data_IF_108188903723
#
_entry.id   IF_108188903723
#
_cell.length_a   1.000
_cell.length_b   1.000
_cell.length_c   1.000
_cell.angle_alpha   90.00
_cell.angle_beta   90.00
_cell.angle_gamma   90.00
#
_symmetry.space_group_name_H-M   'P 1'
#
loop_
_entity.id
_entity.type
_entity.pdbx_description
1 polymer ?
#
# COMPACT_ATOMS: atom_id res chain seq x y z
N UNK A 1 -16.10 6.50 10.65
CA UNK A 1 -14.55 6.29 10.48
C UNK A 1 -14.69 6.18 8.95
N UNK A 2 -14.46 6.95 7.97
CA UNK A 2 -13.62 6.84 6.83
C UNK A 2 -12.35 5.96 6.67
N UNK A 3 -11.97 4.71 5.93
CA UNK A 3 -11.11 4.37 6.19
C UNK A 3 -10.26 4.45 4.44
N UNK A 4 -9.20 5.14 5.48
CA UNK A 4 -8.34 6.21 4.54
C UNK A 4 -7.31 4.75 3.59
N UNK A 5 -7.24 4.10 4.09
CA UNK A 5 -6.43 2.27 3.69
C UNK A 5 -5.77 2.45 2.46
N UNK A 6 -6.96 2.87 1.31
CA UNK A 6 -6.90 2.49 -0.20
C UNK A 6 -6.64 3.83 -1.14
N UNK A 7 -5.75 4.65 -0.40
CA UNK A 7 -5.97 6.40 -0.79
C UNK A 7 -4.23 6.62 -2.10
N UNK A 8 -3.28 5.75 -1.65
CA UNK A 8 -1.78 6.11 -2.07
C UNK A 8 -1.33 4.52 -3.81
N UNK A 9 -2.30 4.60 -4.45
CA UNK A 9 -1.84 3.42 -5.64
C UNK A 9 -0.66 3.71 -6.02
N UNK A 10 -0.42 4.93 -6.27
CA UNK A 10 0.29 5.76 -6.95
C UNK A 10 1.52 6.50 -6.39
N UNK A 11 3.04 5.74 -6.72
CA UNK A 11 4.43 6.12 -6.00
C UNK A 11 3.85 7.80 -6.25
N UNK A 12 3.76 8.51 -7.11
CA UNK A 12 3.49 10.23 -7.19
C UNK A 12 2.80 10.59 -6.37
N UNK A 13 1.37 9.76 -6.35
CA UNK A 13 0.45 10.35 -5.05
C UNK A 13 0.90 9.96 -3.93
N UNK A 14 1.41 9.21 -3.50
CA UNK A 14 1.88 8.78 -1.98
C UNK A 14 3.15 10.13 -1.64
N UNK A 15 4.09 10.40 -2.74
CA UNK A 15 5.20 11.25 -2.71
C UNK A 15 4.56 12.59 -2.21
N UNK A 16 3.01 12.94 -3.03
CA UNK A 16 2.35 13.79 -2.78
C UNK A 16 2.25 14.56 -1.52
N UNK A 17 1.50 13.01 -0.56
CA UNK A 17 0.68 13.28 0.72
C UNK A 17 2.03 12.80 1.91
N UNK A 18 3.42 12.42 1.17
CA UNK A 18 4.27 12.21 1.90
C UNK A 18 5.00 13.90 2.23
N UNK A 19 4.86 14.84 1.39
CA UNK A 19 5.37 16.09 1.45
C UNK A 19 4.32 17.05 2.54
N UNK A 20 2.98 16.61 2.08
CA UNK A 20 2.03 17.22 2.63
C UNK A 20 1.94 17.18 3.95
N UNK A 21 2.20 16.24 4.40
CA UNK A 21 2.36 15.58 6.27
C UNK A 21 3.09 16.17 6.91
N UNK A 22 4.19 17.34 6.25
CA UNK A 22 5.12 18.09 6.78
C UNK A 22 4.03 19.27 7.70
N UNK A 23 2.52 19.67 7.48
CA UNK A 23 1.77 20.63 7.97
C UNK A 23 2.12 21.76 7.10
N UNK A 24 2.75 21.95 5.98
CA UNK A 24 2.87 23.60 5.90
C UNK A 24 2.78 23.94 4.16
N UNK A 25 2.18 25.03 3.81
CA UNK A 25 1.60 24.82 2.75
C UNK A 25 3.14 24.87 1.47
N UNK A 26 2.55 24.13 0.70
CA UNK A 26 3.41 23.98 -0.82
C UNK A 26 2.65 24.26 -2.03
N UNK A 27 3.25 24.67 -2.83
CA UNK A 27 3.10 25.26 -3.97
C UNK A 27 3.08 23.66 -4.99
N UNK A 28 2.09 24.24 -6.28
CA UNK A 28 2.04 23.04 -7.97
C UNK A 28 3.70 22.72 -7.78
N UNK A 29 4.44 23.79 -7.96
CA UNK A 29 5.86 23.42 -8.33
C UNK A 29 6.88 23.12 -7.20
N UNK A 30 6.70 23.17 -6.25
CA UNK A 30 7.14 22.46 -4.84
C UNK A 30 7.04 20.40 -4.89
N UNK A 31 5.65 20.52 -5.25
CA UNK A 31 4.92 19.48 -5.09
C UNK A 31 5.82 18.50 -6.35
N UNK A 32 5.60 19.24 -7.61
CA UNK A 32 6.03 18.29 -8.49
C UNK A 32 7.55 18.26 -8.75
N UNK A 33 8.21 18.83 -8.25
CA UNK A 33 9.84 18.85 -7.76
C UNK A 33 9.62 17.87 -6.75
N UNK A 34 9.45 17.79 -5.67
CA UNK A 34 9.50 16.72 -4.91
C UNK A 34 9.06 14.94 -5.22
N UNK A 35 8.37 14.91 -6.57
CA UNK A 35 7.06 13.71 -6.85
C UNK A 35 7.90 13.51 -8.11
N UNK A 36 8.73 14.44 -8.76
CA UNK A 36 9.12 13.72 -10.37
C UNK A 36 8.15 13.87 -11.10
N UNK A 37 6.91 14.98 -11.21
CA UNK A 37 6.33 15.45 -11.86
C UNK A 37 7.14 16.31 -12.83
N UNK A 38 7.10 16.36 -14.13
CA UNK A 38 7.62 17.15 -15.17
C UNK A 38 6.61 18.54 -15.25
N UNK A 39 5.15 18.30 -15.38
CA UNK A 39 4.93 19.24 -15.42
C UNK A 39 3.77 19.96 -14.04
N UNK A 40 4.26 20.80 -13.22
CA UNK A 40 3.58 21.48 -12.02
C UNK A 40 1.87 21.50 -12.38
N UNK A 41 1.37 22.06 -13.61
CA UNK A 41 0.28 21.91 -13.80
C UNK A 41 -0.85 20.64 -13.58
N UNK A 42 0.08 19.62 -13.52
CA UNK A 42 -0.93 18.22 -13.64
C UNK A 42 -0.94 17.87 -11.84
N UNK A 43 -0.34 18.88 -11.03
CA UNK A 43 -0.70 18.34 -9.94
C UNK A 43 -1.71 19.00 -9.16
N UNK A 44 -2.97 19.94 -9.71
CA UNK A 44 -3.88 20.40 -9.80
C UNK A 44 -4.84 19.26 -9.89
N UNK A 45 -5.15 18.56 -11.27
CA UNK A 45 -5.74 17.33 -11.93
C UNK A 45 -5.96 16.36 -10.90
N UNK A 46 -4.69 15.97 -10.63
CA UNK A 46 -4.13 14.81 -9.24
C UNK A 46 -4.60 15.23 -7.76
N UNK A 47 -4.88 16.35 -7.42
CA UNK A 47 -5.02 16.40 -6.26
C UNK A 47 -6.39 16.74 -6.00
N UNK A 48 -7.21 17.02 -7.19
CA UNK A 48 -8.59 17.61 -6.85
C UNK A 48 -9.30 16.57 -6.23
N UNK A 49 -9.13 15.34 -6.97
CA UNK A 49 -9.80 14.04 -6.25
C UNK A 49 -10.17 14.04 -4.87
N UNK A 50 -8.90 14.60 -4.08
CA UNK A 50 -8.75 14.77 -3.01
C UNK A 50 -9.15 15.85 -2.12
N UNK A 51 -9.67 16.60 -2.98
CA UNK A 51 -10.17 17.89 -1.74
C UNK A 51 -10.82 17.71 -0.96
N UNK A 52 -11.66 16.69 -0.34
CA UNK A 52 -12.25 16.15 0.69
C UNK A 52 -10.51 16.36 2.19
N UNK A 53 -9.69 16.12 1.72
CA UNK A 53 -8.42 15.94 2.48
C UNK A 53 -7.52 17.11 2.46
N UNK A 54 -7.47 18.05 1.18
CA UNK A 54 -6.20 18.87 1.30
C UNK A 54 -7.41 20.35 1.49
N UNK A 55 -6.49 21.04 2.33
CA UNK A 55 -7.08 22.73 2.16
C UNK A 55 -6.10 23.11 0.75
N UNK A 56 -6.49 23.61 0.20
CA UNK A 56 -6.35 24.49 -1.60
C UNK A 56 -6.42 26.25 -1.13
N UNK A 57 -6.11 26.95 -1.05
CA UNK A 57 -5.50 28.05 -1.03
C UNK A 57 -5.23 28.89 -2.12
N UNK A 58 -5.80 30.11 -2.53
CA UNK A 58 -4.99 30.93 -3.55
C UNK A 58 -4.12 32.24 -3.19
N UNK A 59 -2.93 32.02 -3.68
CA UNK A 59 -1.96 33.30 -3.00
C UNK A 59 -1.81 33.96 -4.40
N UNK A 60 -2.07 35.51 -4.24
CA UNK A 60 -2.40 36.40 -5.22
C UNK A 60 -2.76 35.59 -6.42
N UNK A 61 -2.54 36.14 -7.57
CA UNK A 61 -3.73 36.40 -8.98
C UNK A 61 -3.58 34.78 -9.39
N UNK A 62 -2.64 34.03 -9.10
CA UNK A 62 -2.95 32.66 -10.07
C UNK A 62 -2.35 31.59 -9.55
N UNK A 63 -1.97 31.58 -8.11
CA UNK A 63 -1.26 30.32 -7.57
C UNK A 63 -1.74 29.97 -6.36
N UNK A 64 -1.95 28.04 -6.49
CA UNK A 64 -2.71 27.39 -5.49
C UNK A 64 -1.87 26.69 -4.34
N UNK A 65 -1.86 26.90 -3.23
CA UNK A 65 -1.05 26.27 -2.48
C UNK A 65 -1.72 25.20 -1.80
N UNK A 66 -1.16 23.73 -1.10
CA UNK A 66 -1.50 23.04 -0.86
C UNK A 66 -1.29 22.46 0.47
N UNK A 67 -2.48 21.78 1.36
CA UNK A 67 -2.12 21.29 2.55
C UNK A 67 -2.64 20.40 3.27
N UNK A 68 -2.18 19.77 4.04
CA UNK A 68 -3.36 18.18 4.41
C UNK A 68 -4.29 19.17 5.69
N UNK A 69 -5.55 18.82 5.03
CA UNK A 69 -6.40 19.48 6.62
C UNK A 69 -5.63 19.08 7.91
N UNK A 70 -6.17 19.91 8.88
CA UNK A 70 -5.88 19.21 10.26
C UNK A 70 -6.42 17.88 10.81
N UNK A 71 -7.79 18.15 10.60
CA UNK A 71 -8.62 17.08 10.60
C UNK A 71 -8.45 15.60 9.99
N UNK A 72 -7.32 15.61 9.22
CA UNK A 72 -6.81 14.00 8.33
C UNK A 72 -5.35 13.51 8.75
N UNK A 73 -4.82 14.86 8.92
CA UNK A 73 -3.19 14.47 9.30
C UNK A 73 -3.05 13.23 9.74
N UNK A 74 -3.13 12.70 11.05
CA UNK A 74 -2.97 11.49 11.63
C UNK A 74 -3.36 10.36 11.39
N UNK A 75 -4.38 10.39 10.28
CA UNK A 75 -5.04 9.17 9.49
C UNK A 75 -4.13 8.69 8.37
N UNK A 76 -3.53 10.45 8.06
CA UNK A 76 -3.05 10.23 6.53
C UNK A 76 -1.11 9.88 7.34
N UNK A 77 -1.33 10.25 8.36
CA UNK A 77 0.74 10.01 8.34
C UNK A 77 0.24 8.43 9.18
N UNK A 78 -0.61 7.29 9.77
CA UNK A 78 -0.92 6.79 10.07
C UNK A 78 -0.89 5.87 8.97
N UNK A 79 -1.55 5.94 7.86
CA UNK A 79 -1.57 5.92 6.23
C UNK A 79 -0.11 5.82 6.00
N UNK A 80 0.41 6.50 5.66
CA UNK A 80 1.73 6.64 5.12
C UNK A 80 2.94 5.81 5.83
N UNK A 81 2.56 5.63 7.32
CA UNK A 81 3.87 4.64 8.00
C UNK A 81 3.61 3.16 7.88
N UNK A 82 2.09 3.12 7.60
CA UNK A 82 1.47 2.43 6.88
C UNK A 82 2.13 1.56 5.74
N UNK A 83 1.87 2.29 4.46
CA UNK A 83 2.75 2.03 3.29
C UNK A 83 4.27 2.20 3.29
N UNK A 84 4.86 2.97 4.09
CA UNK A 84 6.33 3.05 3.99
C UNK A 84 7.32 1.54 4.70
N UNK A 85 6.35 1.06 5.77
CA UNK A 85 6.56 0.29 6.50
C UNK A 85 5.99 -1.10 5.34
N UNK A 86 5.14 -0.86 4.75
CA UNK A 86 4.79 -2.18 3.67
C UNK A 86 5.84 -2.24 2.54
N UNK A 87 6.17 -0.84 2.24
CA UNK A 87 6.93 -1.15 1.23
C UNK A 87 8.72 -1.82 1.29
N UNK A 88 8.77 -0.93 2.74
CA UNK A 88 10.10 -2.36 3.28
C UNK A 88 9.92 -3.16 3.17
N UNK A 89 8.49 -4.02 3.69
CA UNK A 89 8.52 -5.38 3.81
C UNK A 89 8.74 -6.26 2.24
N UNK A 90 7.59 -5.52 1.53
CA UNK A 90 7.89 -5.59 -0.34
C UNK A 90 9.37 -5.62 -0.46
N UNK A 91 10.17 -4.05 -0.64
CA UNK A 91 11.24 -4.88 -0.53
C UNK A 91 12.28 -5.73 -0.27
N UNK A 92 12.11 -6.10 1.23
CA UNK A 92 12.66 -7.20 1.44
C UNK A 92 11.90 -9.03 1.10
N UNK A 93 10.63 -9.02 0.89
CA UNK A 93 9.59 -10.12 -0.26
C UNK A 93 11.03 -10.47 -1.29
N UNK A 94 11.23 -9.14 -1.87
CA UNK A 94 12.00 -9.23 -3.60
C UNK A 94 13.28 -9.65 -3.40
N UNK A 95 13.94 -9.20 -2.17
CA UNK A 95 15.33 -9.61 -2.20
C UNK A 95 15.22 -11.16 -2.22
N UNK A 96 14.50 -11.61 -0.99
CA UNK A 96 14.36 -13.12 -0.50
C UNK A 96 13.57 -14.01 -2.06
N UNK A 97 13.07 -13.51 -2.51
CA UNK A 97 12.29 -13.77 -4.02
C UNK A 97 13.38 -14.14 -5.35
N UNK A 98 14.15 -13.04 -4.94
CA UNK A 98 15.49 -13.50 -6.33
C UNK A 98 16.51 -13.70 -5.50
N UNK A 99 16.60 -14.30 -4.22
CA UNK A 99 17.83 -14.99 -3.82
C UNK A 99 17.05 -16.39 -3.91
N UNK A 100 16.23 -16.99 -3.33
CA UNK A 100 15.41 -18.50 -3.66
C UNK A 100 15.07 -19.01 -5.15
N UNK A 101 13.98 -18.10 -5.81
CA UNK A 101 13.65 -18.55 -7.16
C UNK A 101 14.43 -17.49 -8.07
N UNK A 102 15.34 -16.95 -8.11
CA UNK A 102 16.06 -16.44 -9.53
C UNK A 102 15.67 -15.33 -10.51
N UNK A 103 14.11 -14.96 -9.57
CA UNK A 103 13.43 -14.08 -10.30
C UNK A 103 12.81 -13.05 -9.20
N UNK A 104 11.73 -12.01 -9.77
CA UNK A 104 11.19 -11.14 -8.88
C UNK A 104 9.81 -11.34 -9.06
N UNK A 105 9.20 -10.68 -8.25
CA UNK A 105 7.93 -10.72 -7.56
C UNK A 105 6.86 -10.47 -8.84
N UNK A 106 5.94 -11.05 -9.39
CA UNK A 106 5.22 -11.08 -10.11
C UNK A 106 4.21 -9.53 -9.38
N UNK A 107 3.20 -9.11 -10.51
CA UNK A 107 1.88 -8.55 -9.56
C UNK A 107 0.96 -9.02 -9.09
N UNK A 108 0.82 -10.12 -9.19
CA UNK A 108 -0.35 -11.09 -7.94
C UNK A 108 0.66 -11.21 -6.87
N UNK A 109 1.77 -11.70 -6.94
CA UNK A 109 2.35 -12.23 -5.66
C UNK A 109 2.61 -10.84 -4.97
N UNK A 110 3.03 -9.57 -5.46
CA UNK A 110 2.69 -8.17 -4.99
C UNK A 110 1.76 -7.75 -4.23
N UNK A 111 0.35 -8.26 -5.06
CA UNK A 111 -1.08 -8.05 -4.64
C UNK A 111 -1.73 -8.84 -3.46
N UNK A 112 -1.16 -10.20 -3.36
CA UNK A 112 -0.98 -10.82 -2.09
C UNK A 112 -0.45 -10.54 -0.84
N UNK A 113 0.54 -10.33 -1.74
CA UNK A 113 1.81 -9.90 -0.10
C UNK A 113 0.97 -8.53 0.22
N UNK A 114 0.18 -7.62 -0.52
CA UNK A 114 -0.03 -6.06 0.49
C UNK A 114 -0.92 -6.43 1.08
N UNK A 115 -1.63 -7.11 0.48
CA UNK A 115 -3.16 -7.42 1.54
C UNK A 115 -3.27 -8.07 2.71
N UNK A 116 -1.89 -9.03 2.74
CA UNK A 116 -1.63 -10.03 4.02
C UNK A 116 -1.08 -9.09 4.87
N UNK A 117 -0.13 -8.30 4.30
CA UNK A 117 1.07 -7.35 5.45
C UNK A 117 -0.22 -5.97 6.05
N UNK A 118 -0.85 -5.19 5.24
CA UNK A 118 -1.59 -4.18 5.66
C UNK A 118 -2.90 -5.71 6.34
N UNK A 119 -3.47 -6.32 6.60
CA UNK A 119 -4.62 -7.03 7.14
C UNK A 119 -3.75 -7.12 8.49
N UNK A 120 -2.28 -7.81 8.69
CA UNK A 120 -1.80 -7.76 10.12
C UNK A 120 -1.59 -6.61 10.55
N UNK A 121 -1.51 -5.29 10.09
CA UNK A 121 -0.62 -4.36 10.16
C UNK A 121 -2.19 -3.73 10.92
N UNK A 122 -3.47 -3.79 10.34
CA UNK A 122 -4.78 -3.03 10.82
C UNK A 122 -5.10 -3.93 11.86
N UNK A 123 -4.74 -5.22 11.91
CA UNK A 123 -5.51 -5.88 13.33
C UNK A 123 -5.01 -6.68 13.97
N UNK A 124 -3.58 -6.39 13.74
CA UNK A 124 -2.80 -6.97 14.87
C UNK A 124 -2.83 -8.38 14.99
N UNK A 125 -3.77 -9.52 13.81
CA UNK A 125 -4.44 -10.09 13.87
C UNK A 125 -3.40 -11.06 12.22
N UNK A 126 -2.85 -12.54 12.70
CA UNK A 126 -2.90 -12.87 11.63
C UNK A 126 -4.22 -13.74 10.41
N UNK A 127 -4.29 -13.48 9.33
CA UNK A 127 -5.47 -13.85 8.63
C UNK A 127 -6.01 -15.27 8.92
N UNK A 128 -5.81 -16.10 9.60
CA UNK A 128 -6.48 -16.86 10.17
C UNK A 128 -6.69 -17.14 11.53
N UNK A 129 -6.64 -15.86 12.27
CA UNK A 129 -7.14 -15.39 13.70
C UNK A 129 -7.98 -14.46 13.60
N UNK A 130 -8.46 -14.16 12.57
CA UNK A 130 -9.62 -13.39 12.46
C UNK A 130 -11.17 -13.65 11.78
N UNK A 131 -10.66 -14.67 10.37
CA UNK A 131 -11.76 -14.70 9.57
C UNK A 131 -12.49 -16.36 9.36
N UNK A 132 -13.21 -16.74 9.19
CA UNK A 132 -13.85 -18.11 8.58
C UNK A 132 -14.02 -17.87 7.32
N UNK A 133 -13.86 -17.12 6.27
CA UNK A 133 -13.95 -16.68 4.75
C UNK A 133 -12.62 -17.37 4.20
N UNK A 134 -12.50 -18.17 3.14
CA UNK A 134 -11.39 -18.33 2.19
C UNK A 134 -10.68 -17.14 2.07
N UNK A 135 -9.22 -17.02 2.68
CA UNK A 135 -8.20 -16.50 2.02
C UNK A 135 -8.29 -15.28 0.83
N UNK A 136 -7.98 -16.54 -0.61
CA UNK A 136 -7.82 -16.57 -1.85
C UNK A 136 -9.57 -16.01 -2.12
N UNK A 137 -10.33 -16.37 -1.93
CA UNK A 137 -11.66 -15.80 -2.56
C UNK A 137 -11.66 -14.28 -1.89
N UNK A 138 -10.89 -13.68 -0.54
CA UNK A 138 -11.09 -12.07 -0.31
C UNK A 138 -10.23 -11.88 -0.61
N UNK A 139 -9.05 -12.24 -1.34
CA UNK A 139 -7.79 -11.39 -1.56
C UNK A 139 -8.62 -11.40 -3.39
N UNK A 140 -8.81 -12.21 -3.95
CA UNK A 140 -9.08 -12.30 -5.48
C UNK A 140 -10.46 -10.96 -5.77
N UNK A 141 -11.21 -11.05 -4.58
CA UNK A 141 -12.57 -9.96 -4.41
C UNK A 141 -11.71 -8.24 -4.52
N UNK A 142 -10.91 -8.38 -3.43
CA UNK A 142 -10.28 -7.39 -2.96
C UNK A 142 -9.17 -6.44 -3.94
N UNK A 143 -8.62 -7.42 -4.48
CA UNK A 143 -7.72 -7.18 -5.67
C UNK A 143 -8.45 -6.99 -6.77
N UNK A 144 -8.89 -7.42 -7.60
CA UNK A 144 -9.29 -7.71 -8.62
C UNK A 144 -8.75 -8.72 -9.97
N UNK A 145 -8.73 -9.71 -8.54
CA UNK A 145 -7.71 -11.04 -9.34
C UNK A 145 -8.85 -12.21 -9.77
N UNK A 146 -8.24 -12.94 -10.27
CA UNK A 146 -8.78 -14.53 -10.52
C UNK A 146 -8.38 -15.03 -9.10
N UNK A 147 -9.28 -15.91 -8.70
CA UNK A 147 -8.76 -17.14 -7.92
C UNK A 147 -7.74 -18.03 -7.85
N UNK A 148 -7.65 -18.13 -8.95
CA UNK A 148 -6.39 -19.40 -9.91
C UNK A 148 -5.35 -18.15 -9.39
N UNK A 149 -5.07 -17.36 -9.97
CA UNK A 149 -3.78 -16.62 -9.93
C UNK A 149 -3.62 -16.34 -8.58
N UNK A 150 -4.42 -15.81 -7.93
CA UNK A 150 -4.08 -15.43 -5.88
C UNK A 150 -3.72 -16.76 -5.25
N UNK A 151 -4.28 -18.73 -6.27
CA UNK A 151 -3.83 -19.37 -5.84
C UNK A 151 -2.34 -19.88 -5.84
N UNK A 152 -2.49 -19.61 -6.84
CA UNK A 152 -0.58 -19.57 -7.77
C UNK A 152 0.00 -18.54 -7.11
N UNK A 153 -0.18 -17.32 -6.80
CA UNK A 153 0.67 -16.63 -6.28
C UNK A 153 1.07 -16.78 -4.57
N UNK A 154 -0.08 -17.45 -4.22
CA UNK A 154 0.18 -17.96 -2.58
C UNK A 154 1.29 -19.27 -2.62
N UNK A 155 0.71 -20.42 -3.57
CA UNK A 155 1.91 -20.97 -3.73
C UNK A 155 3.55 -20.68 -3.71
N UNK A 156 3.19 -19.80 -4.74
CA UNK A 156 4.79 -19.48 -5.26
C UNK A 156 4.92 -18.79 -3.91
N UNK A 157 4.84 -17.76 -3.22
CA UNK A 157 5.08 -16.84 -2.15
C UNK A 157 5.40 -17.84 -0.51
N UNK A 158 4.66 -18.91 -0.88
CA UNK A 158 5.09 -20.12 0.11
C UNK A 158 6.76 -20.91 -0.11
N UNK A 159 6.82 -21.34 -1.53
CA UNK A 159 8.06 -22.27 -2.07
C UNK A 159 8.94 -20.90 -1.50
N UNK A 160 8.94 -19.48 -1.50
CA UNK A 160 10.04 -18.68 -1.47
C UNK A 160 9.99 -18.68 -0.05
N UNK A 161 9.42 -19.55 0.97
CA UNK A 161 9.25 -18.69 2.47
C UNK A 161 8.71 -17.62 3.13
N UNK A 162 8.21 -17.29 2.17
CA UNK A 162 7.51 -15.63 2.09
C UNK A 162 6.25 -15.76 2.83
N UNK A 163 5.23 -16.48 2.63
CA UNK A 163 4.73 -17.03 3.29
C UNK A 163 4.22 -18.48 4.10
N UNK A 164 3.83 -18.86 5.02
CA UNK A 164 3.64 -19.82 5.76
C UNK A 164 2.00 -20.24 5.69
N UNK A 165 1.80 -21.74 5.27
CA UNK A 165 0.36 -21.92 5.39
C UNK A 165 0.45 -23.11 6.63
N UNK A 166 -1.11 -22.93 6.64
CA UNK A 166 -1.61 -23.75 8.49
C UNK A 166 -3.00 -24.62 8.47
N UNK A 167 -2.70 -26.06 8.92
CA UNK A 167 -1.81 -26.78 8.87
C UNK A 167 -0.90 -26.83 7.83
N UNK A 168 0.07 -27.70 7.74
CA UNK A 168 1.14 -28.22 6.67
C UNK A 168 -0.43 -29.46 6.31
N UNK A 169 -0.68 -29.16 5.27
CA UNK A 169 -1.70 -29.90 4.39
C UNK A 169 -1.91 -29.55 2.90
N UNK A 170 -2.30 -30.73 2.63
CA UNK A 170 -2.41 -30.35 0.53
C UNK A 170 -3.70 -29.59 0.52
N UNK A 171 -4.00 -29.07 0.83
CA UNK A 171 -5.16 -27.71 1.13
C UNK A 171 -4.84 -26.31 1.42
N UNK A 172 -4.25 -25.64 0.70
CA UNK A 172 -4.21 -24.54 1.58
C UNK A 172 -5.45 -23.82 2.46
N UNK A 173 -5.96 -23.81 3.85
CA UNK A 173 -6.75 -23.14 4.74
C UNK A 173 -6.15 -21.95 5.24
N UNK A 174 -5.03 -22.21 6.06
CA UNK A 174 -4.39 -20.86 7.02
C UNK A 174 -3.21 -20.40 5.95
N UNK A 175 -3.14 -18.63 6.44
CA UNK A 175 -1.93 -18.10 5.34
C UNK A 175 -1.60 -17.14 6.68
N UNK A 176 -0.37 -17.21 6.92
CA UNK A 176 0.51 -16.18 7.29
C UNK A 176 1.49 -15.55 6.82
N UNK A 177 1.81 -14.77 7.10
CA UNK A 177 3.18 -13.95 6.74
C UNK A 177 4.33 -14.36 7.58
N UNK A 178 5.42 -14.67 6.95
CA UNK A 178 6.94 -15.24 7.73
C UNK A 178 7.97 -14.59 8.65
N UNK A 179 8.02 -14.75 9.84
CA UNK A 179 8.80 -13.91 10.51
C UNK A 179 9.99 -13.32 9.85
N UNK A 180 10.55 -13.74 8.72
CA UNK A 180 11.51 -13.47 7.78
C UNK A 180 11.25 -12.16 7.08
N UNK A 181 9.40 -11.68 6.82
CA UNK A 181 9.41 -10.69 6.09
C UNK A 181 8.99 -9.28 7.24
N UNK A 182 8.35 -9.78 9.09
CA UNK A 182 8.47 -9.29 9.83
C UNK A 182 9.45 -8.74 10.67
N UNK A 183 10.74 -9.61 10.69
CA UNK A 183 11.85 -8.72 11.26
C UNK A 183 12.39 -7.51 10.46
#
# INVERSE_FOLDING_TARGET
>A
METITPLFRSEKTLGIFELLADLRFHTAAEIAAYTGIEDSREVYPRLKRWASLIDIRKVGVRKNIYKLKDRVVDAVKKGLKISTKAEKVLKKAEKVMKKTMGRELTDEERAVLEFLINYYKETGKKWYEGKVEPVVQTIARVKGLDPTDVVSAILSLYQAGLVALWPSSDRPRKLAITKTLLA
#
